data_IF_176679364964
#
_entry.id   IF_176679364964
#
_cell.length_a   1.000
_cell.length_b   1.000
_cell.length_c   1.000
_cell.angle_alpha   90.00
_cell.angle_beta   90.00
_cell.angle_gamma   90.00
#
_symmetry.space_group_name_H-M   'P 1'
#
loop_
_entity.id
_entity.type
_entity.pdbx_description
1 polymer ?
#
# COMPACT_ATOMS: atom_id res chain seq x y z
N UNK A 1 -27.97 -20.95 -4.25
CA UNK A 1 -28.32 -19.58 -4.13
C UNK A 1 -27.39 -18.59 -3.66
N UNK A 2 -26.40 -18.10 -3.33
CA UNK A 2 -26.45 -17.03 -2.65
C UNK A 2 -27.13 -15.88 -2.10
N UNK A 3 -27.87 -15.70 -1.10
CA UNK A 3 -28.43 -14.41 -1.31
C UNK A 3 -28.04 -13.24 -1.32
N UNK A 4 -29.60 -12.77 -2.43
CA UNK A 4 -29.32 -11.42 -2.84
C UNK A 4 -28.27 -10.11 -1.91
N UNK A 5 -28.88 -10.05 -0.96
CA UNK A 5 -28.80 -9.19 0.03
C UNK A 5 -26.79 -9.36 0.60
N UNK A 6 -26.50 -10.64 0.79
CA UNK A 6 -25.59 -11.48 1.41
C UNK A 6 -24.31 -10.74 -0.23
N UNK A 7 -24.55 -10.86 -1.60
CA UNK A 7 -23.79 -10.21 -2.30
C UNK A 7 -23.45 -8.48 -2.51
N UNK A 8 -24.66 -8.06 -2.18
CA UNK A 8 -24.54 -6.60 -1.57
C UNK A 8 -23.91 -5.80 -1.06
N UNK A 9 -23.69 -6.87 0.28
CA UNK A 9 -22.78 -6.46 1.84
C UNK A 9 -20.98 -6.73 0.97
N UNK A 10 -21.31 -8.16 0.49
CA UNK A 10 -19.51 -8.40 0.03
C UNK A 10 -19.41 -7.22 -1.15
N UNK A 11 -19.97 -6.78 -2.13
CA UNK A 11 -19.74 -5.34 -3.09
C UNK A 11 -19.50 -4.67 -2.26
N UNK A 12 -19.92 -3.92 -1.37
CA UNK A 12 -20.04 -2.56 -0.24
C UNK A 12 -18.30 -2.74 0.46
N UNK A 13 -18.61 -4.02 0.92
CA UNK A 13 -17.24 -4.23 1.92
C UNK A 13 -15.93 -4.16 0.75
N UNK A 14 -16.10 -4.82 -0.35
CA UNK A 14 -15.38 -4.68 -0.91
C UNK A 14 -14.92 -3.54 -1.48
N UNK A 15 -15.97 -2.30 -1.88
CA UNK A 15 -15.78 -1.04 -2.37
C UNK A 15 -15.17 -0.30 -1.02
N UNK A 16 -15.66 -0.51 0.00
CA UNK A 16 -15.59 0.91 1.27
C UNK A 16 -14.96 0.30 2.51
N UNK A 17 -14.49 -1.11 1.62
CA UNK A 17 -13.77 -1.45 3.38
C UNK A 17 -12.25 -0.74 3.00
N UNK A 18 -11.39 -1.52 2.31
CA UNK A 18 -9.60 -1.12 2.27
C UNK A 18 -9.71 0.25 2.22
N UNK A 19 -10.27 1.35 1.26
CA UNK A 19 -10.46 2.69 1.92
C UNK A 19 -10.39 2.94 3.36
N UNK A 20 -11.38 2.21 3.90
CA UNK A 20 -11.63 3.00 5.63
C UNK A 20 -10.92 2.91 6.64
N UNK A 21 -9.48 1.26 6.18
CA UNK A 21 -8.46 0.99 6.67
C UNK A 21 -7.76 2.34 6.99
N UNK A 22 -7.30 2.94 5.97
CA UNK A 22 -6.73 4.54 6.21
C UNK A 22 -7.11 5.72 7.08
N UNK A 23 -8.53 5.54 7.54
CA UNK A 23 -9.42 6.66 8.08
C UNK A 23 -8.82 6.60 9.37
N UNK A 24 -8.77 5.35 10.24
CA UNK A 24 -8.02 5.14 10.86
C UNK A 24 -6.95 5.93 11.38
N UNK A 25 -5.56 5.60 10.63
CA UNK A 25 -4.38 6.40 10.00
C UNK A 25 -4.06 7.69 10.06
N UNK A 26 -5.24 7.97 9.80
CA UNK A 26 -5.39 9.78 9.21
C UNK A 26 -5.38 10.38 10.67
N UNK A 27 -6.61 9.68 11.02
CA UNK A 27 -6.98 10.18 12.36
C UNK A 27 -6.29 10.32 13.18
N UNK A 28 -5.33 9.15 13.57
CA UNK A 28 -4.45 8.79 14.49
C UNK A 28 -3.12 9.98 14.03
N UNK A 29 -2.99 10.11 12.94
CA UNK A 29 -1.84 11.07 12.83
C UNK A 29 -2.30 12.76 13.28
N UNK A 30 -3.55 12.75 12.98
CA UNK A 30 -4.14 14.22 13.04
C UNK A 30 -3.98 14.78 14.38
N UNK A 31 -4.48 13.54 15.00
CA UNK A 31 -4.36 13.56 16.44
C UNK A 31 -2.93 13.89 17.40
N UNK A 32 -1.85 13.26 16.79
CA UNK A 32 -0.98 12.86 17.32
C UNK A 32 -0.02 14.26 16.58
N UNK A 33 -0.27 15.32 15.59
CA UNK A 33 0.22 16.05 14.91
C UNK A 33 1.96 15.02 14.11
N UNK A 34 1.58 14.52 14.21
CA UNK A 34 3.08 13.75 13.59
C UNK A 34 3.08 12.12 12.76
N UNK A 35 3.51 12.41 11.46
CA UNK A 35 3.26 11.25 10.82
C UNK A 35 4.71 10.26 10.19
N UNK A 36 5.36 10.48 11.28
CA UNK A 36 6.99 9.44 11.27
C UNK A 36 6.42 7.75 10.97
N UNK A 37 5.31 7.37 12.20
CA UNK A 37 4.93 6.25 11.81
C UNK A 37 4.27 5.37 10.31
N UNK A 38 4.01 6.37 9.49
CA UNK A 38 3.49 6.06 8.41
C UNK A 38 4.22 6.36 7.14
N UNK A 39 4.47 5.25 6.29
CA UNK A 39 5.69 5.51 5.11
C UNK A 39 4.45 6.24 3.96
N UNK A 40 4.49 7.40 3.95
CA UNK A 40 3.99 7.99 2.24
C UNK A 40 4.32 6.88 1.05
N UNK A 41 4.78 6.74 0.67
CA UNK A 41 5.35 5.28 0.14
C UNK A 41 4.05 4.51 -0.24
N UNK A 42 3.79 4.19 0.44
CA UNK A 42 2.07 3.49 0.64
C UNK A 42 1.09 4.35 -0.36
N UNK A 43 0.68 5.42 -0.06
CA UNK A 43 0.21 6.17 -1.01
C UNK A 43 0.81 6.08 -2.13
N UNK A 44 1.83 6.43 -2.66
CA UNK A 44 2.37 6.70 -3.89
C UNK A 44 2.10 5.20 -4.68
N UNK A 45 2.56 4.08 -3.99
CA UNK A 45 1.96 2.78 -4.68
C UNK A 45 0.48 2.40 -4.89
N UNK A 46 -0.37 2.68 -3.83
CA UNK A 46 -1.99 2.59 -3.93
C UNK A 46 -2.21 4.12 -4.95
N UNK A 47 -2.18 5.00 -4.79
CA UNK A 47 -2.39 6.17 -6.07
C UNK A 47 -2.32 5.65 -7.51
N UNK A 48 -0.93 5.76 -7.78
CA UNK A 48 -0.45 4.95 -8.63
C UNK A 48 -1.32 3.55 -9.36
N UNK A 49 -1.27 2.80 -8.24
CA UNK A 49 -2.10 1.61 -8.81
C UNK A 49 -3.36 1.38 -9.33
N UNK A 50 -4.45 2.30 -8.16
CA UNK A 50 -5.55 3.02 -8.37
C UNK A 50 -6.01 3.55 -9.64
N UNK A 51 -5.04 4.44 -9.83
CA UNK A 51 -5.06 4.91 -11.63
C UNK A 51 -5.03 4.80 -12.40
N UNK A 52 -4.09 3.56 -12.84
CA UNK A 52 -3.94 3.01 -13.66
C UNK A 52 -4.72 1.80 -13.61
N UNK A 53 -5.51 1.68 -12.47
CA UNK A 53 -7.13 0.35 -12.73
C UNK A 53 -7.69 1.11 -13.40
N UNK A 54 -8.49 2.86 -13.05
CA UNK A 54 -8.84 3.12 -13.88
C UNK A 54 -9.28 2.77 -15.40
N UNK A 55 -8.04 3.28 -15.70
CA UNK A 55 -7.64 3.46 -17.39
C UNK A 55 -7.42 1.68 -18.17
N UNK A 56 -7.29 1.12 -17.07
CA UNK A 56 -7.72 -0.49 -17.28
C UNK A 56 -8.99 -0.71 -17.07
N UNK A 57 -9.78 -0.20 -16.63
CA UNK A 57 -11.20 -0.40 -16.84
C UNK A 57 -11.93 0.15 -17.56
N UNK A 58 -11.00 1.40 -18.61
CA UNK A 58 -11.62 1.55 -19.55
C UNK A 58 -11.35 0.62 -21.08
N UNK A 59 -10.38 0.08 -21.19
CA UNK A 59 -10.05 -1.30 -21.86
C UNK A 59 -10.45 -2.88 -21.52
N UNK A 60 -10.78 -3.04 -20.55
CA UNK A 60 -11.12 -3.72 -20.30
C UNK A 60 -12.50 -3.90 -18.40
N UNK A 61 -13.92 -3.92 -19.03
CA UNK A 61 -14.78 -3.45 -18.05
C UNK A 61 -15.50 -4.59 -17.00
N UNK A 62 -14.77 -4.66 -16.39
CA UNK A 62 -14.45 -5.24 -15.04
C UNK A 62 -16.38 -4.35 -14.16
N UNK A 63 -16.63 -5.24 -13.16
CA UNK A 63 -17.37 -4.75 -11.78
C UNK A 63 -17.44 -2.99 -11.12
N UNK A 64 -18.15 -2.70 -11.43
CA UNK A 64 -18.55 -1.57 -11.09
C UNK A 64 -18.25 -0.72 -9.54
N UNK A 65 -18.29 -2.24 -8.75
CA UNK A 65 -17.76 -2.29 -7.49
C UNK A 65 -16.11 -2.22 -7.43
N UNK A 66 -15.70 -2.34 -8.29
CA UNK A 66 -13.78 -2.53 -7.87
C UNK A 66 -13.60 -1.41 -8.66
N UNK A 67 -14.45 -0.67 -9.80
CA UNK A 67 -14.02 0.75 -10.01
C UNK A 67 -14.72 1.65 -9.22
N UNK A 68 -15.30 1.88 -7.95
CA UNK A 68 -15.58 2.61 -7.02
C UNK A 68 -14.92 2.19 -5.83
N UNK A 69 -14.22 1.17 -5.83
CA UNK A 69 -13.37 0.78 -4.67
C UNK A 69 -11.92 1.64 -5.30
N UNK A 70 -11.29 1.45 -6.16
CA UNK A 70 -10.21 2.31 -7.07
C UNK A 70 -10.37 4.07 -6.82
N UNK A 71 -11.73 4.41 -7.16
CA UNK A 71 -11.91 5.94 -6.97
C UNK A 71 -11.78 5.97 -5.72
N UNK A 72 -12.45 5.46 -4.56
CA UNK A 72 -12.71 5.59 -2.67
C UNK A 72 -11.29 5.86 -2.85
N UNK A 73 -10.46 4.80 -2.94
CA UNK A 73 -9.00 3.86 -2.49
C UNK A 73 -7.79 6.03 -3.05
N UNK A 74 -7.94 5.99 -4.57
CA UNK A 74 -7.47 7.08 -4.46
C UNK A 74 -8.03 8.74 -4.08
N UNK A 75 -9.14 8.39 -3.90
CA UNK A 75 -9.75 10.40 -2.60
C UNK A 75 -9.16 10.21 -1.11
N UNK A 76 -9.00 9.12 -0.98
CA UNK A 76 -8.34 8.44 0.62
C UNK A 76 -7.04 8.86 0.73
N UNK A 77 -6.47 8.09 -0.40
CA UNK A 77 -4.92 8.15 -0.10
C UNK A 77 -4.66 9.79 -0.51
N UNK A 78 -5.12 10.67 -1.37
CA UNK A 78 -4.91 11.82 -1.33
C UNK A 78 -5.22 12.76 -0.13
N UNK A 79 -6.03 12.24 0.30
CA UNK A 79 -6.48 12.87 1.98
C UNK A 79 -5.28 12.91 2.87
N UNK A 80 -4.96 11.69 2.69
CA UNK A 80 -3.64 10.83 3.57
C UNK A 80 -3.03 11.74 3.72
N UNK A 81 -1.86 11.43 2.53
CA UNK A 81 -0.78 12.12 1.58
C UNK A 81 -0.63 13.53 2.18
N UNK A 82 -2.29 14.49 1.55
CA UNK A 82 -2.36 15.77 2.36
C UNK A 82 -1.76 15.85 3.95
N UNK A 83 -2.52 15.09 4.49
CA UNK A 83 -2.24 15.23 5.77
C UNK A 83 -1.27 14.63 6.79
N UNK A 84 -0.43 13.53 5.80
CA UNK A 84 1.32 13.61 6.25
C UNK A 84 2.59 14.45 5.81
N UNK A 85 1.66 15.24 4.37
CA UNK A 85 2.74 16.40 4.47
C UNK A 85 2.46 17.45 5.25
N UNK A 86 1.27 17.63 6.06
CA UNK A 86 1.29 18.67 6.93
C UNK A 86 1.61 18.32 8.08
N UNK A 87 1.81 17.24 8.78
CA UNK A 87 2.15 17.06 9.99
C UNK A 87 3.45 15.68 10.24
N UNK A 88 4.21 16.98 8.84
CA UNK A 88 5.28 15.99 8.87
C UNK A 88 6.99 16.32 9.77
N UNK A 89 7.27 15.07 10.25
CA UNK A 89 8.30 15.73 11.17
C UNK A 89 9.77 16.53 10.80
N UNK A 90 10.09 17.34 11.20
CA UNK A 90 11.19 18.41 10.90
C UNK A 90 12.29 18.44 10.27
N UNK A 91 12.48 16.38 10.96
CA UNK A 91 13.57 15.69 10.83
C UNK A 91 13.34 15.02 9.06
N UNK A 92 12.31 14.94 8.50
CA UNK A 92 12.21 14.48 6.83
C UNK A 92 13.69 14.40 6.04
N UNK A 93 13.75 13.88 5.12
CA UNK A 93 14.39 13.89 4.21
C UNK A 93 14.32 15.20 3.25
N UNK A 94 12.93 15.65 2.99
CA UNK A 94 12.71 16.74 2.06
C UNK A 94 12.99 18.20 2.83
N UNK A 95 12.70 18.00 4.22
CA UNK A 95 13.20 19.33 5.25
C UNK A 95 14.53 19.56 4.99
N UNK A 96 15.35 18.88 5.58
CA UNK A 96 17.01 18.76 5.41
C UNK A 96 17.43 18.77 3.62
N UNK A 97 16.52 18.42 2.74
CA UNK A 97 17.58 18.34 1.69
C UNK A 97 18.31 16.95 1.94
N UNK A 98 18.08 16.18 2.32
CA UNK A 98 18.55 14.58 1.77
C UNK A 98 18.13 13.89 1.81
N UNK A 99 17.16 13.84 0.42
CA UNK A 99 16.90 12.32 -0.20
C UNK A 99 17.70 12.08 -1.08
N UNK A 100 18.20 10.57 -0.89
CA UNK A 100 19.30 9.70 -1.55
C UNK A 100 18.04 9.29 -2.38
N UNK A 101 17.08 9.90 -3.18
CA UNK A 101 16.15 8.74 -4.24
C UNK A 101 16.51 9.85 -5.46
N UNK A 102 16.40 8.84 -6.43
CA UNK A 102 16.84 10.10 -7.74
C UNK A 102 15.34 10.90 -8.09
N UNK A 103 16.10 12.34 -8.17
CA UNK A 103 14.85 13.35 -8.11
C UNK A 103 14.08 13.47 -6.79
N UNK A 104 14.32 13.02 -5.74
CA UNK A 104 13.65 12.74 -4.74
C UNK A 104 12.24 12.79 -4.70
N UNK A 105 12.27 11.40 -5.28
CA UNK A 105 10.69 10.63 -6.03
C UNK A 105 9.98 10.61 -4.80
N UNK A 106 9.37 11.03 -4.81
CA UNK A 106 7.91 10.98 -3.75
C UNK A 106 8.16 11.14 -2.37
N UNK A 107 9.29 12.00 -2.62
CA UNK A 107 9.56 13.24 -1.25
C UNK A 107 9.83 14.36 -1.38
N UNK A 108 8.79 15.17 -1.98
CA UNK A 108 8.52 16.30 -2.66
C UNK A 108 8.27 17.54 -1.11
N UNK A 109 9.22 18.62 -1.41
CA UNK A 109 8.41 19.17 0.00
C UNK A 109 7.13 20.02 0.16
N UNK A 110 6.79 20.01 -1.21
CA UNK A 110 4.96 20.41 -1.22
C UNK A 110 3.91 19.49 -1.88
N UNK A 111 2.89 19.14 -1.41
CA UNK A 111 1.71 18.79 -1.87
C UNK A 111 1.74 18.76 -3.83
N UNK A 112 1.48 20.48 -3.75
CA UNK A 112 1.27 20.63 -5.21
C UNK A 112 2.06 19.74 -6.14
N UNK A 113 3.45 19.39 -5.71
CA UNK A 113 4.11 17.74 -6.69
C UNK A 113 3.81 17.14 -6.95
N UNK A 114 3.43 16.99 -5.83
CA UNK A 114 2.62 15.39 -6.10
C UNK A 114 1.51 15.34 -6.66
N UNK A 115 0.27 16.68 -6.59
CA UNK A 115 -0.09 16.94 -8.14
C UNK A 115 0.32 16.64 -9.16
N UNK A 116 1.28 17.75 -9.82
CA UNK A 116 1.53 17.64 -10.87
C UNK A 116 2.11 16.03 -11.36
N UNK A 117 2.98 15.71 -10.70
CA UNK A 117 3.18 14.28 -11.13
C UNK A 117 2.28 13.28 -11.23
N UNK A 118 0.85 13.19 -10.60
CA UNK A 118 -0.19 12.92 -10.40
C UNK A 118 -0.74 13.15 -11.72
N UNK A 119 -0.93 14.52 -12.13
CA UNK A 119 -1.62 14.69 -13.36
C UNK A 119 -1.00 14.82 -14.53
N UNK A 120 0.36 14.27 -14.33
CA UNK A 120 1.11 14.34 -15.36
C UNK A 120 1.46 12.53 -15.97
N UNK A 121 0.80 11.70 -15.11
CA UNK A 121 1.08 10.06 -15.01
C UNK A 121 -0.08 10.29 -15.51
N UNK A 122 -1.63 10.44 -14.92
CA UNK A 122 -2.69 10.25 -15.53
C UNK A 122 -2.55 10.56 -17.09
N UNK A 123 -1.85 11.83 -17.80
CA UNK A 123 -1.90 12.37 -19.08
C UNK A 123 -1.16 11.79 -20.09
N UNK A 124 0.25 10.89 -19.38
CA UNK A 124 0.64 9.66 -20.10
C UNK A 124 0.24 8.54 -20.23
N UNK A 125 -0.72 8.22 -19.28
CA UNK A 125 -1.53 6.98 -19.43
C UNK A 125 -2.72 6.96 -20.26
N UNK A 126 -3.24 8.36 -20.48
CA UNK A 126 -4.23 8.73 -21.04
C UNK A 126 -3.59 8.67 -22.75
N UNK A 127 -2.16 9.25 -22.83
CA UNK A 127 -1.93 9.55 -24.29
C UNK A 127 -1.69 7.68 -24.68
N UNK A 128 -0.85 6.87 -24.03
CA UNK A 128 -1.16 5.58 -24.08
C UNK A 128 -1.66 4.74 -24.26
N UNK A 129 -2.86 5.21 -23.89
CA UNK A 129 -4.61 4.29 -23.89
C UNK A 129 -5.03 4.58 -24.89
N UNK A 130 -4.85 5.95 -25.47
CA UNK A 130 -5.34 6.48 -27.01
C UNK A 130 -4.70 6.15 -28.15
N UNK A 131 -3.76 5.70 -28.23
CA UNK A 131 -2.79 5.13 -29.05
C UNK A 131 -2.96 3.67 -29.13
N UNK A 132 -3.06 2.74 -27.88
CA UNK A 132 -2.70 1.44 -27.52
C UNK A 132 -3.95 0.62 -26.83
N UNK A 133 -5.16 1.42 -26.70
CA UNK A 133 -6.08 0.59 -25.88
C UNK A 133 -6.79 0.06 -26.34
N UNK A 134 -6.41 -0.17 -28.16
CA UNK A 134 -7.12 -1.50 -28.81
C UNK A 134 -6.90 -2.45 -28.49
N UNK A 135 -5.54 -2.62 -28.57
CA UNK A 135 -4.37 -3.75 -28.14
C UNK A 135 -4.92 -4.14 -26.75
N UNK A 136 -5.49 -5.59 -27.13
CA UNK A 136 -5.94 -6.59 -26.07
C UNK A 136 -4.38 -7.06 -24.93
N UNK A 137 -3.23 -7.24 -25.94
CA UNK A 137 -1.91 -7.23 -25.27
C UNK A 137 -1.67 -5.77 -24.42
N UNK A 138 -1.81 -4.93 -24.59
CA UNK A 138 -1.94 -3.34 -23.99
C UNK A 138 -2.40 -3.81 -23.01
N UNK A 139 -3.85 -3.58 -22.94
CA UNK A 139 -4.75 -3.96 -21.60
C UNK A 139 -4.72 -4.92 -20.74
N UNK A 140 -3.91 -5.52 -20.98
CA UNK A 140 -3.58 -6.98 -20.32
C UNK A 140 -2.58 -6.58 -19.48
N UNK A 141 -1.62 -6.14 -19.96
CA UNK A 141 -0.47 -5.30 -19.47
C UNK A 141 -0.66 -4.17 -18.19
N UNK A 142 -1.17 -3.46 -18.54
CA UNK A 142 -2.02 -2.13 -17.98
C UNK A 142 -3.06 -3.01 -16.81
N UNK A 143 -3.47 -3.98 -16.51
CA UNK A 143 -4.46 -4.52 -15.98
C UNK A 143 -3.23 -4.93 -14.91
N UNK A 144 -2.32 -6.02 -15.49
CA UNK A 144 -1.16 -6.89 -14.69
C UNK A 144 -0.25 -5.59 -13.81
N UNK A 145 -0.11 -4.59 -14.13
CA UNK A 145 0.55 -3.61 -13.74
C UNK A 145 -0.08 -2.87 -12.60
N UNK A 146 -1.81 -2.25 -13.20
CA UNK A 146 -2.27 -1.41 -12.05
C UNK A 146 -2.16 -2.64 -10.63
N UNK A 147 -2.52 -3.96 -10.68
CA UNK A 147 -3.26 -4.39 -9.71
C UNK A 147 -1.54 -5.08 -9.22
N UNK A 148 -0.55 -5.91 -9.99
CA UNK A 148 0.98 -6.16 -9.67
C UNK A 148 1.77 -4.79 -8.80
N UNK A 149 1.67 -3.59 -8.87
CA UNK A 149 2.20 -2.71 -8.16
C UNK A 149 1.11 -2.77 -6.99
N UNK A 150 -0.21 -2.97 -6.66
CA UNK A 150 -0.59 -2.30 -5.41
C UNK A 150 -0.54 -4.49 -4.31
N UNK A 151 -0.34 -5.68 -5.22
CA UNK A 151 0.25 -6.04 -4.76
C UNK A 151 1.58 -6.41 -4.08
N UNK A 152 2.42 -5.64 -4.23
CA UNK A 152 3.75 -5.19 -3.58
C UNK A 152 4.10 -4.78 -2.20
N UNK A 153 2.55 -4.53 -1.85
CA UNK A 153 2.77 -4.02 -0.37
C UNK A 153 3.05 -4.70 0.76
N UNK A 154 2.99 -6.12 0.75
CA UNK A 154 3.56 -6.35 2.01
C UNK A 154 5.12 -6.94 1.56
N UNK A 155 5.39 -6.86 0.35
CA UNK A 155 6.92 -7.21 0.51
C UNK A 155 7.57 -6.91 1.09
N UNK A 156 7.82 -5.03 1.68
CA UNK A 156 8.65 -4.34 2.22
C UNK A 156 8.46 -5.21 4.00
N UNK A 157 7.40 -5.55 4.48
CA UNK A 157 6.93 -6.09 5.64
C UNK A 157 8.01 -7.86 5.63
N UNK A 158 7.67 -8.65 4.33
CA UNK A 158 8.11 -9.71 4.54
C UNK A 158 9.70 -9.93 4.07
N UNK A 159 10.33 -8.38 3.63
CA UNK A 159 11.54 -8.18 3.58
C UNK A 159 12.58 -7.98 5.08
N UNK A 160 12.01 -7.07 5.68
CA UNK A 160 11.92 -6.68 6.79
C UNK A 160 12.18 -7.82 8.37
N UNK A 161 11.21 -8.23 8.07
CA UNK A 161 10.81 -9.68 9.44
C UNK A 161 12.05 -10.43 8.94
N UNK A 162 12.43 -10.84 7.45
CA UNK A 162 13.74 -11.83 6.98
C UNK A 162 15.37 -11.25 7.59
N UNK A 163 15.20 -9.75 7.47
CA UNK A 163 16.42 -9.02 7.77
C UNK A 163 16.59 -9.43 9.24
N UNK A 164 15.52 -8.57 10.06
CA UNK A 164 15.59 -8.77 11.25
C UNK A 164 15.67 -9.78 12.04
N UNK A 165 14.94 -10.86 11.64
CA UNK A 165 14.82 -12.13 12.01
C UNK A 165 13.69 -12.69 12.97
N UNK A 166 12.68 -11.12 13.25
CA UNK A 166 11.71 -11.02 14.12
C UNK A 166 10.47 -10.26 13.93
N UNK A 167 9.41 -10.15 14.32
CA UNK A 167 8.24 -9.80 13.67
C UNK A 167 7.93 -8.78 14.74
N UNK A 168 8.74 -8.18 15.83
CA UNK A 168 8.98 -7.70 17.14
C UNK A 168 7.55 -6.22 16.45
N UNK A 169 7.10 -5.87 16.77
CA UNK A 169 6.20 -4.65 16.72
C UNK A 169 5.16 -5.06 15.68
N UNK A 170 4.95 -6.01 15.17
CA UNK A 170 4.09 -6.28 14.12
C UNK A 170 3.14 -7.16 14.67
N UNK A 171 1.52 -5.90 15.03
CA UNK A 171 0.42 -6.82 15.44
C UNK A 171 -0.42 -8.27 14.87
N UNK A 172 -0.59 -8.70 15.91
CA UNK A 172 -0.82 -10.45 14.97
C UNK A 172 -2.29 -9.91 14.41
N UNK A 173 -3.42 -8.98 15.33
CA UNK A 173 -4.33 -8.68 14.82
C UNK A 173 -4.44 -7.97 13.42
N UNK A 174 -3.43 -7.03 13.10
CA UNK A 174 -3.46 -6.83 11.56
C UNK A 174 -2.61 -7.63 10.62
N UNK A 175 -1.94 -8.73 11.22
CA UNK A 175 -1.61 -9.74 9.85
C UNK A 175 -2.91 -10.81 9.60
N UNK A 176 -3.37 -11.16 10.89
CA UNK A 176 -5.07 -11.82 10.46
C UNK A 176 -6.27 -10.99 9.79
N UNK A 177 -5.54 -9.82 9.87
CA UNK A 177 -6.76 -8.92 8.90
C UNK A 177 -6.43 -8.49 7.68
N UNK A 178 -4.96 -8.47 7.28
CA UNK A 178 -4.51 -8.95 5.93
C UNK A 178 -4.64 -9.93 5.30
N UNK A 179 -4.59 -10.84 5.92
CA UNK A 179 -4.84 -12.89 5.52
C UNK A 179 -5.98 -12.66 5.12
N UNK A 180 -7.52 -12.26 5.83
CA UNK A 180 -8.54 -12.36 5.92
C UNK A 180 -9.11 -11.45 4.63
N UNK A 181 -8.56 -10.42 4.87
CA UNK A 181 -9.04 -9.56 3.72
C UNK A 181 -8.94 -9.66 2.30
N UNK A 182 -7.41 -10.39 2.07
CA UNK A 182 -6.97 -10.73 0.48
C UNK A 182 -7.21 -12.47 0.34
N UNK A 183 -7.49 -12.99 1.57
CA UNK A 183 -8.45 -14.54 1.53
C UNK A 183 -9.61 -14.21 0.44
N UNK A 184 -10.74 -12.82 1.37
CA UNK A 184 -11.90 -12.51 0.44
C UNK A 184 -12.06 -11.93 -0.72
N UNK A 185 -11.18 -11.06 -0.95
CA UNK A 185 -10.56 -10.67 -2.25
C UNK A 185 -10.68 -11.54 -3.62
N UNK A 186 -9.45 -12.38 -2.84
CA UNK A 186 -9.05 -13.91 -4.05
C UNK A 186 -10.61 -14.87 -3.93
N UNK A 187 -11.45 -14.80 -3.16
CA UNK A 187 -12.70 -15.54 -3.31
C UNK A 187 -13.56 -14.58 -4.13
N UNK A 188 -13.78 -13.45 -3.99
CA UNK A 188 -14.78 -12.62 -4.61
C UNK A 188 -14.67 -12.32 -6.51
N UNK A 189 -13.05 -12.67 -6.66
CA UNK A 189 -12.40 -11.92 -7.38
C UNK A 189 -12.62 -14.04 -8.36
N UNK A 190 -12.49 -14.79 -7.59
CA UNK A 190 -13.34 -16.17 -8.68
C UNK A 190 -14.42 -15.86 -8.54
N UNK A 191 -15.17 -15.55 -7.43
CA UNK A 191 -17.25 -15.87 -7.93
C UNK A 191 -17.30 -15.15 -8.73
N UNK A 192 -16.99 -13.56 -9.02
CA UNK A 192 -17.41 -12.63 -9.71
C UNK A 192 -17.15 -13.10 -11.11
N UNK A 193 -15.93 -14.06 -11.30
CA UNK A 193 -15.37 -13.90 -12.44
C UNK A 193 -14.38 -13.07 -13.21
N UNK A 194 -13.84 -12.32 -12.28
CA UNK A 194 -13.28 -11.02 -12.43
C UNK A 194 -11.96 -11.72 -13.69
N UNK A 195 -12.08 -10.35 -14.00
CA UNK A 195 -10.32 -10.57 -15.44
C UNK A 195 -9.24 -11.52 -14.51
N UNK A 196 -8.49 -11.92 -15.34
CA UNK A 196 -7.39 -12.36 -14.67
C UNK A 196 -6.15 -11.71 -14.07
N UNK A 197 -5.79 -10.80 -14.38
CA UNK A 197 -5.09 -9.96 -13.78
C UNK A 197 -5.28 -9.86 -12.15
N UNK A 198 -6.72 -9.79 -11.84
CA UNK A 198 -7.21 -9.95 -10.65
C UNK A 198 -7.00 -10.80 -9.73
N UNK A 199 -7.18 -11.72 -10.29
CA UNK A 199 -7.10 -13.48 -10.00
C UNK A 199 -5.59 -13.39 -9.99
N UNK A 200 -4.73 -13.39 -10.25
CA UNK A 200 -3.08 -13.89 -10.88
C UNK A 200 -2.68 -12.77 -9.15
N UNK A 201 -3.02 -11.50 -9.14
CA UNK A 201 -2.63 -10.57 -8.26
C UNK A 201 -2.82 -11.05 -7.00
N UNK A 202 -4.14 -11.15 -6.67
CA UNK A 202 -4.75 -11.46 -5.29
C UNK A 202 -4.24 -12.62 -5.05
N UNK A 203 -3.89 -13.69 -5.87
CA UNK A 203 -3.40 -15.10 -5.65
C UNK A 203 -2.03 -14.85 -4.66
N UNK A 204 -1.09 -14.10 -5.37
CA UNK A 204 0.12 -13.52 -5.08
C UNK A 204 0.33 -13.13 -3.90
N UNK A 205 -0.52 -11.87 -3.51
CA UNK A 205 -0.73 -11.26 -2.50
C UNK A 205 -1.08 -11.72 -1.47
N UNK A 206 -1.58 -12.97 -1.41
CA UNK A 206 -2.46 -14.08 -0.09
C UNK A 206 -1.40 -14.93 -0.26
N UNK A 207 -0.59 -15.26 -1.12
CA UNK A 207 1.02 -16.16 -0.80
C UNK A 207 1.99 -15.46 -0.15
N UNK A 208 1.68 -14.15 -0.41
CA UNK A 208 3.22 -13.01 0.47
C UNK A 208 2.50 -13.01 1.87
N UNK A 209 1.03 -12.98 1.97
CA UNK A 209 0.80 -12.77 3.98
C UNK A 209 0.62 -14.70 4.41
N UNK A 210 0.75 -15.82 3.66
CA UNK A 210 0.78 -16.66 3.93
C UNK A 210 2.56 -16.61 4.99
N UNK A 211 3.42 -16.31 3.62
CA UNK A 211 4.79 -16.10 4.10
C UNK A 211 5.30 -15.53 5.19
N UNK A 212 4.91 -14.34 5.82
CA UNK A 212 4.52 -13.71 6.28
C UNK A 212 3.83 -14.23 7.96
N UNK A 213 3.05 -14.97 7.74
CA UNK A 213 2.64 -15.95 9.05
C UNK A 213 3.73 -17.31 9.00
N UNK A 214 4.24 -17.59 8.01
CA UNK A 214 4.95 -18.68 8.07
C UNK A 214 6.79 -18.01 8.97
N UNK A 215 6.83 -16.85 8.64
CA UNK A 215 7.83 -16.05 9.25
C UNK A 215 7.89 -15.55 10.85
N UNK A 216 6.34 -15.59 11.17
CA UNK A 216 5.67 -15.32 12.52
C UNK A 216 5.75 -16.30 13.34
N UNK A 217 5.59 -17.32 12.54
CA UNK A 217 5.83 -19.02 13.49
C UNK A 217 7.29 -19.09 13.85
N UNK A 218 7.82 -19.22 12.70
CA UNK A 218 9.13 -19.22 12.71
C UNK A 218 10.11 -18.18 13.56
N UNK A 219 10.19 -17.28 13.51
CA UNK A 219 10.70 -16.11 14.03
C UNK A 219 10.30 -15.84 15.32
N UNK A 220 9.20 -16.20 15.56
CA UNK A 220 8.06 -15.47 16.65
C UNK A 220 8.29 -14.07 16.86
N UNK A 221 8.22 -13.15 17.97
CA UNK A 221 8.28 -11.93 18.30
C UNK A 221 8.99 -11.38 19.69
N UNK A 222 10.37 -12.03 19.46
CA UNK A 222 11.50 -11.33 20.11
C UNK A 222 11.66 -10.15 19.66
N UNK A 223 12.71 -9.53 20.79
CA UNK A 223 13.44 -8.22 20.56
C UNK A 223 14.51 -8.49 19.53
N UNK A 224 14.89 -8.18 18.19
CA UNK A 224 15.79 -8.40 17.24
C UNK A 224 17.05 -8.01 17.89
N UNK A 225 18.18 -8.90 17.72
CA UNK A 225 19.14 -8.75 18.06
C UNK A 225 20.24 -7.32 17.57
N UNK A 226 20.05 -6.82 16.61
CA UNK A 226 20.04 -5.54 16.24
C UNK A 226 19.76 -4.20 16.75
N UNK A 227 18.83 -4.27 17.56
CA UNK A 227 18.46 -3.34 18.50
C UNK A 227 18.79 -4.01 20.05
N UNK A 228 19.10 -4.45 20.48
CA UNK A 228 20.27 -5.30 21.78
C UNK A 228 21.35 -4.60 21.38
N UNK A 229 22.03 -4.64 20.22
CA UNK A 229 23.22 -4.54 20.03
C UNK A 229 23.60 -2.91 19.85
N UNK A 230 22.37 -1.87 19.64
CA UNK A 230 22.14 -0.34 19.05
C UNK A 230 22.11 0.06 20.85
N UNK A 231 21.32 -0.85 21.28
CA UNK A 231 21.17 -0.19 23.10
C UNK A 231 22.70 0.00 23.73
N UNK A 232 23.17 -1.42 23.89
CA UNK A 232 24.40 -1.83 24.29
C UNK A 232 25.46 -0.08 23.99
N UNK A 233 25.55 -0.42 22.79
CA UNK A 233 26.70 0.20 21.90
C UNK A 233 26.56 2.16 22.45
N UNK A 234 24.86 2.72 23.05
CA UNK A 234 24.55 3.60 23.59
C UNK A 234 24.80 3.64 25.09
N UNK A 235 24.79 2.58 25.35
CA UNK A 235 25.01 2.32 26.74
C UNK A 235 26.44 2.76 26.94
N UNK A 236 27.16 2.03 26.74
CA UNK A 236 28.71 2.36 26.70
C UNK A 236 28.97 3.90 26.24
N UNK A 237 28.37 4.12 25.20
CA UNK A 237 28.85 5.63 24.67
C UNK A 237 29.03 7.03 25.98
N UNK A 238 27.66 6.77 26.65
CA UNK A 238 27.46 6.92 27.84
C UNK A 238 28.11 7.24 28.81
N UNK A 239 28.72 5.65 29.26
CA UNK A 239 29.36 5.73 30.36
C UNK A 239 30.95 6.39 30.26
N UNK A 240 31.31 6.17 28.72
CA UNK A 240 32.81 6.89 28.54
C UNK A 240 32.25 8.15 28.41
N UNK A 241 31.41 8.61 28.21
CA UNK A 241 31.35 10.34 28.41
C UNK A 241 30.77 10.69 30.10
N UNK A 242 30.57 9.93 31.09
CA UNK A 242 30.72 10.19 32.32
C UNK A 242 32.33 10.33 33.04
N UNK A 243 33.26 9.23 32.17
CA UNK A 243 34.60 9.50 32.93
C UNK A 243 35.04 10.60 32.60
#
# INVERSE_FOLDING_TARGET
MIPAWMSTLASVGMAVGPPLVYADQAYSIVRKKDSTGFSRDVCAILLLANITRCFFWLGSRFEITLLLQSIFMILAQMALLYICIKNRPSSSPENIGASSRPFAFWQWPTYTQYLEFLAGFILCQAILFLILGRSQTFVFILGMIALGVESTLPIPQMISNHKQRSLYGFRLSTLLGWVGGDAFKTAYFFVQNSPLQFKICSIFQLSIDFVIIGQRLYFGNALPASTLMEEEDIEQALVLAEE
#
